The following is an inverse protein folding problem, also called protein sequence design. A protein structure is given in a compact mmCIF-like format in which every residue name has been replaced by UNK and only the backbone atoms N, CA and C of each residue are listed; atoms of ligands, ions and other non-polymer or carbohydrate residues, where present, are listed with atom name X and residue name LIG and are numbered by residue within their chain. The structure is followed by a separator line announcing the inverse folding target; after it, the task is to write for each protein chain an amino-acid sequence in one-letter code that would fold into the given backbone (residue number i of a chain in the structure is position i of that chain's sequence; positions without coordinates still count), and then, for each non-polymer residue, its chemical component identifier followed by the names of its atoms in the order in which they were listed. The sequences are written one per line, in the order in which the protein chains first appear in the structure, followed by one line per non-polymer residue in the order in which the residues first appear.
data_IF_557563401958
#
_entry.id   IF_557563401958
#
_cell.length_a   1.000
_cell.length_b   1.000
_cell.length_c   1.000
_cell.angle_alpha   90.00
_cell.angle_beta   90.00
_cell.angle_gamma   90.00
#
_symmetry.space_group_name_H-M   'P 1'
#
loop_
_entity.id
_entity.type
_entity.pdbx_description
1 polymer ?
#
# COMPACT_ATOMS: atom_id res chain seq x y z
N UNK A 1 -13.91 -1.54 -0.99
CA UNK A 1 -13.72 -0.73 0.15
C UNK A 1 -11.76 -0.19 -0.15
N UNK A 2 -11.01 1.02 0.80
CA UNK A 2 -9.95 0.80 0.14
C UNK A 2 -9.14 0.67 1.57
N UNK A 3 -7.79 0.24 0.89
CA UNK A 3 -6.74 0.35 1.95
C UNK A 3 -6.01 1.53 1.90
N UNK A 4 -6.07 2.63 2.68
CA UNK A 4 -4.08 3.14 2.34
C UNK A 4 -3.23 2.61 3.08
N UNK A 5 -2.21 2.46 2.39
CA UNK A 5 -0.65 2.45 2.61
C UNK A 5 0.44 3.21 2.54
N UNK A 6 0.91 3.21 3.68
CA UNK A 6 1.54 5.15 3.85
C UNK A 6 3.36 3.68 4.29
N UNK A 7 4.06 3.85 3.17
CA UNK A 7 5.59 3.54 3.20
C UNK A 7 6.65 4.07 3.76
N UNK A 8 7.39 3.45 3.94
CA UNK A 8 8.66 4.12 3.66
C UNK A 8 9.52 4.98 2.26
N UNK A 9 10.22 5.80 2.56
CA UNK A 9 11.27 6.51 1.31
C UNK A 9 11.85 5.30 0.65
N UNK A 10 11.95 4.48 0.79
CA UNK A 10 13.25 3.23 0.74
C UNK A 10 12.15 2.01 -0.34
N UNK A 11 11.15 2.11 0.40
CA UNK A 11 9.79 0.94 -0.16
C UNK A 11 9.37 1.87 -1.13
N UNK A 12 9.04 3.39 -1.09
CA UNK A 12 8.40 3.69 -2.16
C UNK A 12 9.05 3.81 -3.26
N UNK A 13 10.60 4.42 -3.18
CA UNK A 13 11.61 4.51 -4.64
C UNK A 13 11.85 3.10 -5.10
N UNK A 14 12.15 1.98 -4.39
CA UNK A 14 11.67 0.45 -5.04
C UNK A 14 10.63 0.07 -5.41
N UNK A 15 9.10 0.67 -5.26
CA UNK A 15 8.04 0.04 -5.71
C UNK A 15 7.51 1.26 -7.10
N UNK A 16 7.99 2.20 -7.45
CA UNK A 16 8.30 3.19 -8.10
C UNK A 16 9.06 3.18 -9.55
N UNK A 17 10.36 2.25 -9.11
CA UNK A 17 11.51 2.08 -10.30
C UNK A 17 10.86 0.67 -10.95
N UNK A 18 11.27 0.65 -12.11
CA UNK A 18 11.05 -0.68 -12.64
C UNK A 18 12.10 -1.50 -12.70
N UNK A 19 12.60 -2.03 -11.63
CA UNK A 19 13.97 -2.64 -11.14
C UNK A 19 13.73 -3.64 -10.30
N UNK A 20 14.22 -4.41 -9.86
CA UNK A 20 13.95 -5.62 -9.03
C UNK A 20 13.87 -5.01 -7.61
N UNK A 21 12.67 -5.29 -7.20
CA UNK A 21 12.38 -5.01 -5.75
C UNK A 21 12.93 -4.88 -4.26
N UNK A 22 13.44 -4.33 -4.15
CA UNK A 22 14.28 -3.97 -2.09
C UNK A 22 13.13 -5.30 -1.59
N UNK A 23 14.09 -5.80 -0.45
CA UNK A 23 13.48 -6.79 0.72
C UNK A 23 12.13 -5.92 1.15
N UNK A 24 12.18 -4.66 1.46
CA UNK A 24 11.13 -4.41 1.84
C UNK A 24 9.70 -4.50 1.27
N UNK A 25 9.98 -4.05 -0.05
CA UNK A 25 9.14 -3.52 -1.19
C UNK A 25 8.67 -5.20 -2.09
N UNK A 26 9.34 -6.01 -1.75
CA UNK A 26 8.84 -7.41 -1.89
C UNK A 26 8.41 -7.94 -0.56
N UNK A 27 8.38 -8.26 0.30
CA UNK A 27 7.77 -8.42 1.50
C UNK A 27 6.17 -7.92 1.49
N UNK A 28 5.85 -6.32 1.40
CA UNK A 28 4.93 -5.20 0.80
C UNK A 28 4.01 -6.31 -0.34
N UNK A 29 4.92 -6.61 -1.40
CA UNK A 29 4.08 -7.00 -2.17
C UNK A 29 3.72 -8.63 -2.43
N UNK A 30 4.26 -9.49 -1.97
CA UNK A 30 3.74 -11.11 -1.54
C UNK A 30 3.09 -10.75 -0.28
N UNK A 31 2.91 -10.22 0.55
CA UNK A 31 1.73 -9.83 1.25
C UNK A 31 0.41 -9.60 0.22
N UNK A 32 0.55 -8.58 -0.27
CA UNK A 32 -0.28 -8.14 -1.09
C UNK A 32 -1.13 -9.23 -2.26
N UNK A 33 -0.02 -9.80 -2.57
CA UNK A 33 -0.57 -11.01 -3.88
C UNK A 33 -1.35 -12.18 -2.79
N UNK A 34 -0.68 -12.42 -1.57
CA UNK A 34 -0.76 -13.79 -0.99
C UNK A 34 -3.12 -13.47 -0.48
N UNK A 35 -3.23 -12.02 -0.81
CA UNK A 35 -4.62 -11.46 -0.84
C UNK A 35 -5.41 -11.75 -2.11
N UNK A 36 -4.66 -11.71 -3.11
CA UNK A 36 -5.00 -11.95 -4.33
C UNK A 36 -5.15 -10.59 -4.77
N UNK A 37 -4.41 -9.55 -4.28
CA UNK A 37 -4.77 -7.80 -4.24
C UNK A 37 -3.46 -7.58 -5.30
N UNK A 38 -3.81 -6.04 -5.47
CA UNK A 38 -2.49 -5.07 -6.09
C UNK A 38 -2.80 -3.95 -5.59
N UNK A 39 -1.39 -3.65 -5.08
CA UNK A 39 -0.84 -2.35 -4.56
C UNK A 39 -0.66 -1.35 -5.73
N UNK A 40 -1.51 -0.26 -5.83
CA UNK A 40 -1.67 0.40 -6.69
C UNK A 40 -1.19 2.18 -6.04
N UNK A 41 -0.33 3.33 -6.98
CA UNK A 41 -0.17 4.27 -6.45
C UNK A 41 -1.14 5.51 -6.40
N UNK A 42 -1.00 6.15 -5.54
CA UNK A 42 -2.68 6.37 -5.14
C UNK A 42 -2.05 8.31 -5.58
N UNK A 43 -0.94 8.58 -5.85
CA UNK A 43 -0.56 9.62 -6.69
C UNK A 43 0.60 9.01 -7.76
N UNK A 44 0.10 8.94 -8.64
CA UNK A 44 0.63 8.55 -10.09
C UNK A 44 1.23 9.38 -10.71
N UNK A 45 0.51 10.64 -11.09
CA UNK A 45 0.98 11.91 -11.56
C UNK A 45 1.83 13.00 -10.87
N UNK A 46 2.63 12.34 -9.54
CA UNK A 46 3.34 13.85 -8.80
C UNK A 46 4.78 13.42 -9.15
N UNK A 47 5.90 13.86 -9.13
CA UNK A 47 7.42 13.95 -8.63
C UNK A 47 7.42 13.97 -6.68
N UNK A 48 6.49 13.92 -6.26
CA UNK A 48 6.46 14.71 -4.44
C UNK A 48 6.62 13.62 -4.16
N UNK A 49 8.02 13.51 -3.51
CA UNK A 49 8.69 12.78 -2.57
C UNK A 49 7.51 12.04 -1.33
N UNK A 50 6.43 13.04 -0.80
CA UNK A 50 5.68 12.85 0.47
C UNK A 50 4.60 12.60 -0.43
N UNK A 51 4.36 12.00 -1.17
CA UNK A 51 2.99 12.23 -1.81
C UNK A 51 3.06 10.33 -2.32
N UNK A 52 4.44 10.17 -2.96
CA UNK A 52 4.51 8.68 -3.96
C UNK A 52 4.81 7.69 -2.55
N UNK A 53 4.53 7.92 -1.50
CA UNK A 53 4.68 6.95 -0.68
C UNK A 53 3.48 6.06 -0.17
N UNK A 54 2.38 7.27 -0.94
CA UNK A 54 0.86 6.30 -0.15
C UNK A 54 0.89 5.74 -1.81
N UNK A 55 0.34 4.63 -1.46
CA UNK A 55 -0.56 3.27 -2.18
C UNK A 55 -1.56 3.08 -1.95
N UNK A 56 -2.52 2.18 -2.96
CA UNK A 56 -3.79 1.79 -2.07
C UNK A 56 -4.22 0.29 -2.36
N UNK A 57 -5.03 -0.19 -2.05
CA UNK A 57 -5.06 -1.66 -2.34
C UNK A 57 -6.63 -1.69 -2.17
N UNK A 58 -7.35 -2.23 -2.92
CA UNK A 58 -8.83 -2.30 -2.89
C UNK A 58 -9.38 -3.78 -2.55
N UNK A 59 -10.19 -3.54 -1.59
CA UNK A 59 -10.20 -5.17 -0.91
C UNK A 59 -12.32 -5.23 -1.26
N UNK A 60 -12.78 -6.39 -1.13
CA UNK A 60 -13.67 -6.70 -0.97
C UNK A 60 -14.51 -6.29 -0.11
N UNK A 61 -14.58 -6.56 1.33
CA UNK A 61 -14.89 -6.36 2.34
C UNK A 61 -13.78 -5.75 3.90
N UNK A 62 -14.78 -5.66 4.57
CA UNK A 62 -13.49 -5.30 6.18
C UNK A 62 -12.78 -5.97 6.92
N UNK A 63 -13.82 -7.48 6.65
CA UNK A 63 -12.93 -8.58 6.99
C UNK A 63 -11.54 -9.03 6.52
N UNK A 64 -11.31 -8.54 4.95
CA UNK A 64 -10.48 -9.23 4.24
C UNK A 64 -9.70 -7.45 4.70
N UNK A 65 -10.08 -6.46 4.78
CA UNK A 65 -8.85 -5.37 5.33
C UNK A 65 -8.70 -4.82 6.51
N UNK A 66 -9.25 -5.51 7.25
CA UNK A 66 -8.74 -6.10 8.88
C UNK A 66 -7.02 -7.42 8.45
N UNK A 67 -7.62 -8.08 8.09
CA UNK A 67 -6.41 -9.52 7.45
C UNK A 67 -5.39 -8.81 6.96
N UNK A 68 -5.42 -7.79 6.14
CA UNK A 68 -4.77 -7.54 5.06
C UNK A 68 -3.85 -6.39 5.92
N UNK A 69 -4.50 -5.48 6.49
CA UNK A 69 -3.89 -4.38 7.72
C UNK A 69 -3.02 -4.82 8.23
N UNK A 70 -3.37 -5.98 9.10
CA UNK A 70 -2.88 -6.61 10.12
C UNK A 70 -1.53 -7.34 10.05
N UNK A 71 -1.43 -8.06 8.63
CA UNK A 71 -0.21 -8.23 8.00
C UNK A 71 0.83 -7.18 7.52
N UNK A 72 0.24 -6.33 6.99
CA UNK A 72 1.04 -4.92 6.58
C UNK A 72 1.86 -4.25 7.59
N UNK A 73 0.37 -4.05 8.81
CA UNK A 73 1.35 -3.11 9.81
C UNK A 73 2.54 -3.74 10.24
N UNK A 74 2.83 -5.03 9.98
CA UNK A 74 4.44 -6.08 10.26
C UNK A 74 5.48 -5.58 9.85
N UNK A 75 5.02 -5.26 8.65
CA UNK A 75 6.03 -5.15 7.46
C UNK A 75 6.81 -4.03 7.41
N UNK A 76 8.25 -4.05 7.91
CA UNK A 76 9.23 -3.04 8.09
C UNK A 76 9.40 -1.64 7.27
N UNK A 77 8.85 -2.37 5.55
CA UNK A 77 8.40 -0.88 5.00
C UNK A 77 7.32 -0.20 4.83
N UNK A 78 6.65 -0.68 5.66
CA UNK A 78 5.31 -0.30 6.09
C UNK A 78 5.29 1.29 7.46
N UNK A 79 4.56 2.38 7.20
CA UNK A 79 4.97 3.39 8.12
C UNK A 79 3.31 3.61 8.76
N UNK A 80 2.48 3.62 7.73
CA UNK A 80 0.96 3.79 8.33
C UNK A 80 -0.09 2.65 7.16
N UNK A 81 -0.90 2.14 7.79
CA UNK A 81 -1.58 1.49 7.06
C UNK A 81 -3.49 1.65 7.74
N UNK A 82 -4.40 1.92 6.87
CA UNK A 82 -5.32 2.33 7.41
C UNK A 82 -6.65 2.39 6.40
N UNK A 83 -7.82 1.84 6.97
CA UNK A 83 -9.37 2.23 5.71
C UNK A 83 -9.72 3.57 5.46
N UNK A 84 -9.22 3.67 4.03
CA UNK A 84 -10.43 4.97 4.25
C UNK A 84 -11.94 4.90 3.91
N UNK A 85 -12.23 6.01 5.00
CA UNK A 85 -13.77 6.24 5.28
C UNK A 85 -14.61 5.88 3.86
N UNK A 86 -15.93 5.77 3.61
CA UNK A 86 -16.42 5.75 2.34
C UNK A 86 -16.63 7.32 2.59
N UNK A 87 -16.44 7.36 0.95
CA UNK A 87 -16.51 9.67 0.39
C UNK A 87 -17.80 9.64 1.13
N UNK A 88 -18.25 10.21 1.83
CA UNK A 88 -19.84 11.20 1.97
C UNK A 88 -20.02 11.27 0.44
N UNK A 89 -20.64 11.09 -0.61
CA UNK A 89 -21.84 11.46 -1.96
C UNK A 89 -22.58 12.87 -1.11
N UNK A 90 -22.09 13.99 -1.67
CA UNK A 90 -22.98 15.23 -1.45
C UNK A 90 -23.75 15.06 -1.73
#
# INVERSE_FOLDING_TARGET
MQVIVHVSSEAAEALHRHGPPGAESEELLKIVETFGLVLKPMHSRTDDPLLRRYFLVEVADYATAQRVMSRLQHSRGVEGVYVKPPDELP
#
